data_IF_097921927357
#
_entry.id   IF_097921927357
#
_cell.length_a   1.000
_cell.length_b   1.000
_cell.length_c   1.000
_cell.angle_alpha   90.00
_cell.angle_beta   90.00
_cell.angle_gamma   90.00
#
_symmetry.space_group_name_H-M   'P 1'
#
loop_
_entity.id
_entity.type
_entity.pdbx_description
1 polymer ?
#
# COMPACT_ATOMS: atom_id res chain seq x y z
N UNK A 1 -0.52 25.50 14.47
CA UNK A 1 -1.89 25.44 14.52
C UNK A 1 -2.70 23.99 14.92
N UNK A 2 -3.17 23.93 16.15
CA UNK A 2 -3.50 22.84 16.71
C UNK A 2 -4.64 22.15 16.32
N UNK A 3 -4.75 20.98 15.94
CA UNK A 3 -5.72 19.81 15.00
C UNK A 3 -6.54 20.01 15.37
N UNK A 4 -7.86 20.35 14.23
CA UNK A 4 -9.18 21.06 14.68
C UNK A 4 -9.44 19.65 15.18
N UNK A 5 -10.53 19.44 15.81
CA UNK A 5 -11.44 17.99 16.66
C UNK A 5 -12.60 18.61 15.94
N UNK A 6 -13.24 17.41 15.05
CA UNK A 6 -14.17 18.01 14.01
C UNK A 6 -15.82 18.36 14.54
N UNK A 7 -15.98 17.56 15.73
CA UNK A 7 -17.62 17.48 16.61
C UNK A 7 -17.31 18.43 17.94
N UNK A 8 -17.99 18.85 18.14
CA UNK A 8 -17.96 20.17 19.65
C UNK A 8 -19.84 19.92 19.89
N UNK A 9 -19.68 19.77 21.50
CA UNK A 9 -20.86 19.70 21.75
C UNK A 9 -20.26 21.55 22.57
N UNK A 10 -21.71 22.01 22.24
CA UNK A 10 -22.06 23.01 22.65
C UNK A 10 -23.33 23.23 23.64
N UNK A 11 -22.82 24.44 24.77
CA UNK A 11 -23.77 25.49 25.67
C UNK A 11 -24.20 26.11 25.01
N UNK A 12 -26.12 26.21 25.10
CA UNK A 12 -26.47 27.82 24.94
C UNK A 12 -27.80 28.19 26.44
N UNK A 13 -28.31 29.01 26.23
CA UNK A 13 -29.45 29.60 27.06
C UNK A 13 -30.45 29.60 26.41
N UNK A 14 -31.72 28.81 26.61
CA UNK A 14 -32.72 28.69 26.10
C UNK A 14 -33.28 29.74 25.18
N UNK A 15 -33.69 30.18 24.32
CA UNK A 15 -34.55 31.27 23.62
C UNK A 15 -33.59 32.19 23.36
N UNK A 16 -32.14 31.78 23.47
CA UNK A 16 -31.43 32.99 22.09
C UNK A 16 -30.85 32.70 21.07
N UNK A 17 -30.54 33.27 19.96
CA UNK A 17 -30.48 33.22 18.75
C UNK A 17 -29.27 32.54 18.50
N UNK A 18 -28.87 32.22 17.71
CA UNK A 18 -27.60 31.19 17.15
C UNK A 18 -26.39 32.30 16.95
N UNK A 19 -25.72 32.33 18.30
CA UNK A 19 -24.58 32.92 18.31
C UNK A 19 -23.76 31.39 19.32
N UNK A 20 -22.51 31.22 18.43
CA UNK A 20 -21.61 30.21 19.10
C UNK A 20 -21.56 29.92 20.37
N UNK A 21 -22.12 29.32 20.96
CA UNK A 21 -22.37 28.76 22.74
C UNK A 21 -20.75 28.40 22.87
N UNK A 22 -20.61 28.10 24.15
CA UNK A 22 -19.55 27.96 24.97
C UNK A 22 -19.07 26.47 24.32
N UNK A 23 -18.10 26.15 23.93
CA UNK A 23 -17.74 24.56 23.90
C UNK A 23 -17.41 23.96 25.18
N UNK A 24 -18.57 23.22 24.86
CA UNK A 24 -17.97 22.33 26.19
C UNK A 24 -17.29 21.25 26.15
N UNK A 25 -17.32 20.59 25.18
CA UNK A 25 -15.87 19.58 24.60
C UNK A 25 -16.24 19.26 23.08
N UNK A 26 -15.38 18.44 23.45
CA UNK A 26 -14.32 18.25 21.69
C UNK A 26 -14.34 16.61 21.00
N UNK A 27 -14.90 16.21 20.30
CA UNK A 27 -15.00 14.97 20.05
C UNK A 27 -14.06 14.85 18.38
N UNK A 28 -13.82 13.79 18.09
CA UNK A 28 -13.00 13.06 17.19
C UNK A 28 -14.57 12.28 16.19
N UNK A 29 -15.26 11.96 17.14
CA UNK A 29 -16.46 11.28 16.48
C UNK A 29 -17.75 11.71 16.67
N UNK A 30 -18.54 11.83 15.83
CA UNK A 30 -20.07 12.14 16.08
C UNK A 30 -20.59 11.28 17.58
N UNK A 31 -20.55 9.50 17.40
CA UNK A 31 -20.71 9.25 18.65
C UNK A 31 -20.64 9.23 19.80
N UNK A 32 -18.88 10.28 20.02
CA UNK A 32 -18.70 10.33 21.01
C UNK A 32 -19.24 11.34 21.54
N UNK A 33 -19.31 12.71 21.01
CA UNK A 33 -19.90 14.31 20.58
C UNK A 33 -21.52 13.42 21.26
N UNK A 34 -22.50 12.57 20.82
CA UNK A 34 -23.59 12.54 21.43
C UNK A 34 -23.74 11.81 22.64
N UNK A 35 -23.01 10.80 22.81
CA UNK A 35 -22.98 9.76 23.85
C UNK A 35 -22.44 11.11 25.07
N UNK A 36 -21.75 12.08 24.67
CA UNK A 36 -21.09 13.19 26.19
C UNK A 36 -22.61 14.01 26.06
N UNK A 37 -23.25 14.33 25.03
CA UNK A 37 -24.23 15.20 25.18
C UNK A 37 -25.62 14.44 26.31
N UNK A 38 -25.90 13.14 26.01
CA UNK A 38 -26.84 12.42 26.09
C UNK A 38 -26.26 12.49 27.99
N UNK A 39 -25.34 12.35 28.31
CA UNK A 39 -24.46 12.17 29.75
C UNK A 39 -24.83 13.64 30.43
N UNK A 40 -24.79 15.08 29.41
CA UNK A 40 -25.03 16.78 30.01
C UNK A 40 -26.42 16.63 30.44
N UNK A 41 -27.18 16.33 29.35
CA UNK A 41 -28.56 15.81 29.44
C UNK A 41 -29.66 15.49 30.29
N UNK A 42 -28.33 14.30 31.33
CA UNK A 42 -28.85 13.74 32.56
C UNK A 42 -28.40 14.72 33.86
N UNK A 43 -27.18 14.93 33.72
CA UNK A 43 -26.89 15.81 34.66
C UNK A 43 -27.56 17.18 35.57
N UNK A 44 -27.89 17.96 34.18
CA UNK A 44 -28.58 18.83 34.28
C UNK A 44 -29.78 19.44 34.95
N UNK A 45 -30.54 19.60 35.86
CA UNK A 45 -31.73 20.03 36.33
C UNK A 45 -32.04 21.17 36.30
N UNK A 46 -31.81 22.22 35.19
CA UNK A 46 -32.47 23.57 34.64
C UNK A 46 -32.56 23.70 33.37
N UNK A 47 -34.28 24.00 33.23
CA UNK A 47 -34.71 24.98 32.18
C UNK A 47 -34.24 25.49 31.40
N UNK A 48 -32.71 26.52 31.98
CA UNK A 48 -32.54 27.44 31.48
C UNK A 48 -31.93 26.86 30.24
N UNK A 49 -30.81 26.06 30.05
CA UNK A 49 -29.57 25.66 28.99
C UNK A 49 -30.11 24.26 28.00
N UNK A 50 -29.69 24.34 27.03
CA UNK A 50 -29.78 23.37 25.96
C UNK A 50 -28.43 23.15 25.38
N UNK A 51 -27.98 21.94 25.51
CA UNK A 51 -27.23 21.48 24.71
C UNK A 51 -26.90 21.20 23.39
N UNK A 52 -26.41 21.08 22.53
CA UNK A 52 -26.38 20.86 20.93
C UNK A 52 -25.06 20.20 20.32
N UNK A 53 -25.10 19.72 19.05
CA UNK A 53 -23.73 19.19 18.49
C UNK A 53 -23.93 20.15 17.36
N UNK A 54 -22.48 20.65 16.91
CA UNK A 54 -22.01 21.21 16.20
C UNK A 54 -21.00 20.11 15.36
N UNK A 55 -21.43 20.76 14.32
CA UNK A 55 -20.42 19.93 13.03
C UNK A 55 -19.53 20.78 11.62
N UNK A 56 -18.07 20.80 11.35
CA UNK A 56 -17.87 21.56 9.89
C UNK A 56 -18.01 21.24 8.57
N UNK A 57 -18.88 21.15 8.02
CA UNK A 57 -18.85 20.84 6.40
C UNK A 57 -17.27 20.44 5.77
N UNK A 58 -17.50 18.83 5.43
CA UNK A 58 -15.70 18.97 5.06
C UNK A 58 -15.89 19.43 3.89
N UNK A 59 -16.58 19.85 2.74
CA UNK A 59 -16.79 20.36 1.53
C UNK A 59 -16.61 21.92 1.93
N UNK A 60 -17.44 22.81 1.98
CA UNK A 60 -17.69 24.22 1.92
C UNK A 60 -17.40 24.37 3.24
N UNK A 61 -16.60 23.88 4.52
CA UNK A 61 -16.41 24.63 5.65
C UNK A 61 -17.08 25.31 6.77
N UNK A 62 -18.57 25.62 5.99
CA UNK A 62 -19.30 25.77 7.29
C UNK A 62 -19.84 24.77 8.29
N UNK A 63 -19.06 25.36 9.35
CA UNK A 63 -20.33 25.22 10.90
C UNK A 63 -21.63 25.09 11.14
N UNK A 64 -22.13 23.77 11.19
CA UNK A 64 -23.86 23.90 11.23
C UNK A 64 -23.80 23.06 12.48
N UNK A 65 -25.02 23.05 13.80
CA UNK A 65 -25.39 23.10 14.15
C UNK A 65 -26.74 21.24 14.06
N UNK A 66 -26.52 20.36 14.80
CA UNK A 66 -27.73 18.98 14.24
C UNK A 66 -28.46 19.33 15.20
N UNK A 67 -29.78 19.89 14.51
CA UNK A 67 -30.92 20.23 15.32
C UNK A 67 -32.03 18.89 15.90
N UNK A 68 -31.21 17.45 15.08
CA UNK A 68 -32.70 16.68 15.43
C UNK A 68 -31.18 15.33 15.39
N UNK A 69 -31.14 14.39 16.17
CA UNK A 69 -30.22 13.44 15.84
C UNK A 69 -30.84 12.43 14.87
N UNK A 70 -30.79 12.81 13.61
CA UNK A 70 -31.21 11.70 12.31
C UNK A 70 -29.78 11.24 12.45
N UNK A 71 -30.00 9.99 12.21
CA UNK A 71 -28.84 8.66 11.93
C UNK A 71 -27.72 8.96 10.81
N UNK A 72 -27.92 10.64 10.18
CA UNK A 72 -26.68 11.04 9.36
C UNK A 72 -27.06 12.55 8.81
N UNK A 73 -26.32 13.52 9.39
CA UNK A 73 -27.17 14.57 9.69
C UNK A 73 -26.12 15.41 7.82
N UNK A 74 -26.93 16.70 7.21
CA UNK A 74 -26.63 16.96 5.97
C UNK A 74 -26.42 18.56 6.35
N UNK A 75 -25.41 18.75 5.29
CA UNK A 75 -24.96 20.40 4.95
C UNK A 75 -26.19 20.84 3.99
N UNK A 76 -26.76 21.79 4.54
CA UNK A 76 -28.36 22.18 3.90
C UNK A 76 -27.57 23.38 2.90
N UNK A 77 -26.07 24.04 2.65
CA UNK A 77 -25.61 24.53 1.57
C UNK A 77 -25.25 23.46 0.37
N UNK A 78 -24.62 22.61 0.33
CA UNK A 78 -24.22 21.86 -0.64
C UNK A 78 -24.65 20.22 -0.73
N UNK A 79 -25.64 19.80 0.31
CA UNK A 79 -26.48 18.92 0.00
C UNK A 79 -25.73 17.40 0.79
N UNK A 80 -24.32 17.41 0.87
CA UNK A 80 -23.52 16.04 1.17
C UNK A 80 -23.90 16.38 2.94
N UNK A 81 -23.42 15.08 3.14
CA UNK A 81 -23.23 14.91 4.75
C UNK A 81 -22.82 16.18 5.74
N UNK A 82 -22.90 16.31 6.27
CA UNK A 82 -21.50 17.36 7.29
C UNK A 82 -20.58 16.54 7.35
N UNK A 83 -20.59 15.32 8.00
CA UNK A 83 -19.31 14.74 8.05
C UNK A 83 -19.73 12.87 7.50
N UNK A 84 -19.89 12.71 6.39
CA UNK A 84 -19.89 11.08 6.40
C UNK A 84 -18.27 11.06 5.83
N UNK A 85 -17.51 10.73 6.69
CA UNK A 85 -15.97 10.10 6.82
C UNK A 85 -15.49 9.78 5.41
N UNK A 86 -15.03 10.49 5.02
CA UNK A 86 -14.17 10.00 3.53
C UNK A 86 -13.46 8.46 3.46
N UNK A 87 -13.38 8.35 4.77
CA UNK A 87 -13.11 6.69 5.34
C UNK A 87 -14.36 5.96 5.54
N UNK A 88 -15.31 6.64 5.77
CA UNK A 88 -17.12 5.52 5.80
C UNK A 88 -17.14 5.21 3.94
N UNK A 89 -17.14 5.92 3.46
CA UNK A 89 -17.28 6.47 2.03
C UNK A 89 -16.49 5.19 1.53
N UNK A 90 -14.96 5.22 1.70
CA UNK A 90 -14.26 4.44 0.89
C UNK A 90 -13.82 2.75 1.67
N UNK A 91 -14.57 2.71 3.04
CA UNK A 91 -14.89 1.51 3.42
C UNK A 91 -15.92 0.54 3.37
N UNK A 92 -17.15 1.53 2.66
CA UNK A 92 -18.16 1.24 2.38
C UNK A 92 -18.09 0.93 0.83
N UNK A 93 -17.05 1.41 0.11
CA UNK A 93 -17.09 0.74 -1.15
C UNK A 93 -15.76 -0.42 -1.43
N UNK A 94 -15.07 -0.32 -0.21
CA UNK A 94 -14.37 -1.71 0.56
C UNK A 94 -14.79 -3.23 0.28
N UNK A 95 -16.40 -2.89 -0.26
CA UNK A 95 -16.97 -4.33 0.11
C UNK A 95 -16.63 -4.96 -1.22
N UNK A 96 -16.48 -5.48 -1.74
CA UNK A 96 -16.55 -6.74 -2.38
C UNK A 96 -16.06 -6.63 -4.05
N UNK A 97 -15.05 -6.91 -4.33
CA UNK A 97 -14.91 -8.01 -5.82
C UNK A 97 -13.41 -8.47 -5.37
N UNK A 98 -13.05 -9.81 -5.13
CA UNK A 98 -11.64 -10.22 -5.43
C UNK A 98 -11.38 -10.29 -6.45
N UNK A 99 -10.40 -9.03 -6.57
CA UNK A 99 -9.68 -8.80 -7.96
C UNK A 99 -8.46 -10.24 -8.70
N UNK A 100 -9.15 -10.54 -9.80
CA UNK A 100 -8.09 -11.74 -10.79
C UNK A 100 -6.91 -10.94 -10.59
N UNK A 101 -6.36 -10.28 -10.25
CA UNK A 101 -5.00 -9.75 -10.26
C UNK A 101 -4.54 -10.02 -8.67
N UNK A 102 -3.51 -10.52 -8.34
CA UNK A 102 -2.66 -10.38 -6.99
C UNK A 102 -2.07 -9.30 -6.91
N UNK A 103 -2.39 -7.91 -5.98
CA UNK A 103 -1.90 -7.18 -5.36
C UNK A 103 -1.43 -7.13 -3.67
N UNK A 104 0.14 -7.32 -3.89
CA UNK A 104 1.09 -7.35 -2.59
C UNK A 104 0.99 -5.87 -2.23
N UNK A 105 0.67 -5.93 -1.07
CA UNK A 105 0.92 -4.22 0.02
C UNK A 105 2.21 -4.52 0.70
N UNK A 106 2.76 -3.60 0.26
CA UNK A 106 4.39 -3.43 0.88
C UNK A 106 4.09 -2.80 2.40
N UNK A 107 4.38 -3.65 3.25
CA UNK A 107 4.93 -3.11 4.85
C UNK A 107 6.35 -3.52 5.42
N UNK A 108 6.84 -2.10 5.65
CA UNK A 108 8.23 -1.75 5.93
C UNK A 108 8.46 -0.70 7.39
N UNK A 109 7.16 -0.63 8.04
CA UNK A 109 7.30 0.53 9.05
C UNK A 109 6.24 -0.15 9.86
N UNK A 110 6.21 0.06 11.64
CA UNK A 110 5.12 -0.13 12.39
C UNK A 110 3.78 0.36 12.72
N UNK A 111 4.09 1.23 11.60
CA UNK A 111 2.54 2.03 11.35
C UNK A 111 2.47 1.29 10.32
N UNK A 112 2.24 1.08 8.97
CA UNK A 112 2.20 0.33 7.96
C UNK A 112 1.60 -1.03 8.86
N UNK A 113 2.45 -1.61 9.41
CA UNK A 113 1.85 -2.93 10.10
C UNK A 113 0.60 -2.86 11.36
N UNK A 114 0.12 -1.73 11.52
CA UNK A 114 -0.65 -1.58 12.03
C UNK A 114 -1.63 -1.15 11.30
N UNK A 115 -1.89 -0.42 10.67
CA UNK A 115 -2.67 -0.50 9.47
C UNK A 115 -3.50 -0.98 8.68
N UNK A 116 -2.44 -1.89 8.31
CA UNK A 116 -2.95 -3.46 7.27
C UNK A 116 -3.69 -4.43 8.92
N UNK A 117 -2.95 -4.56 9.77
CA UNK A 117 -3.49 -5.20 11.08
C UNK A 117 -4.87 -4.78 11.39
N UNK A 118 -5.28 -3.70 11.07
CA UNK A 118 -6.16 -2.71 11.42
C UNK A 118 -7.68 -3.40 10.59
N UNK A 119 -6.76 -2.74 9.65
CA UNK A 119 -8.17 -2.94 7.97
C UNK A 119 -8.10 -4.65 7.59
N UNK A 120 -7.28 -5.35 8.18
CA UNK A 120 -7.30 -6.59 7.68
C UNK A 120 -8.43 -7.49 8.65
N UNK A 121 -8.63 -7.02 10.11
CA UNK A 121 -9.73 -7.56 11.10
C UNK A 121 -11.21 -6.99 10.82
N UNK A 122 -11.76 -6.04 9.89
CA UNK A 122 -12.86 -5.28 9.70
C UNK A 122 -12.86 -4.02 11.07
N UNK A 123 -13.11 -2.97 10.75
CA UNK A 123 -13.21 -2.21 11.66
C UNK A 123 -15.13 -2.48 12.48
N UNK A 124 -15.40 -3.58 12.06
CA UNK A 124 -16.91 -3.98 12.39
C UNK A 124 -16.49 -5.55 12.49
N UNK A 125 -17.86 -6.25 12.67
CA UNK A 125 -17.37 -7.55 13.38
C UNK A 125 -17.93 -8.68 11.58
N UNK A 126 -17.84 -8.10 10.71
CA UNK A 126 -17.33 -8.96 9.26
C UNK A 126 -16.16 -9.47 8.90
N UNK A 127 -15.95 -10.65 8.44
CA UNK A 127 -14.85 -11.25 8.02
C UNK A 127 -13.67 -10.38 7.58
N UNK A 128 -12.51 -10.71 7.99
CA UNK A 128 -11.31 -10.19 7.54
C UNK A 128 -10.99 -10.21 5.87
N UNK A 129 -10.90 -9.02 5.21
CA UNK A 129 -10.95 -8.79 3.59
C UNK A 129 -9.45 -9.54 3.33
N UNK A 130 -9.09 -10.03 2.95
CA UNK A 130 -7.83 -11.28 2.58
C UNK A 130 -7.26 -10.36 1.77
N UNK A 131 -6.46 -9.51 2.71
CA UNK A 131 -4.87 -8.49 2.02
C UNK A 131 -3.99 -9.42 2.00
N UNK A 132 -3.00 -9.84 0.66
CA UNK A 132 -1.95 -10.27 0.38
C UNK A 132 -0.71 -8.99 0.58
N UNK A 133 0.03 -9.41 1.53
CA UNK A 133 1.07 -8.48 1.91
C UNK A 133 2.64 -9.21 1.70
N UNK A 134 3.67 -7.83 1.15
CA UNK A 134 4.91 -8.01 0.94
C UNK A 134 5.47 -7.21 1.89
N UNK A 135 6.66 -8.02 2.70
CA UNK A 135 7.78 -7.54 3.54
C UNK A 135 9.31 -7.81 2.98
N UNK A 136 10.11 -6.46 2.72
CA UNK A 136 11.21 -6.26 2.55
C UNK A 136 12.51 -6.48 3.63
N UNK A 137 13.05 -7.74 3.52
CA UNK A 137 13.63 -8.04 4.63
C UNK A 137 15.24 -6.95 4.93
N UNK A 138 15.12 -6.39 3.92
CA UNK A 138 16.22 -4.96 4.57
C UNK A 138 15.62 -3.89 5.42
N UNK A 139 14.53 -4.24 5.66
CA UNK A 139 13.81 -3.09 6.46
C UNK A 139 14.18 -3.54 8.08
N UNK A 140 14.59 -2.81 9.01
CA UNK A 140 15.36 -2.63 10.53
C UNK A 140 13.54 -3.15 11.08
N UNK A 141 12.30 -2.89 10.52
CA UNK A 141 10.94 -3.06 11.26
C UNK A 141 10.57 -4.28 11.15
N UNK A 142 11.25 -5.16 10.13
CA UNK A 142 10.86 -6.43 9.73
C UNK A 142 11.35 -7.92 10.90
N UNK A 143 10.94 -7.09 12.49
CA UNK A 143 10.60 -7.65 13.65
C UNK A 143 9.40 -8.60 13.40
N UNK A 144 8.49 -9.52 12.58
CA UNK A 144 7.87 -10.28 12.33
C UNK A 144 7.65 -11.32 13.71
N UNK A 145 8.96 -11.67 14.06
CA UNK A 145 9.23 -12.58 14.98
C UNK A 145 8.82 -12.00 16.60
N UNK A 146 7.91 -10.70 16.91
CA UNK A 146 6.73 -10.33 18.09
C UNK A 146 5.90 -11.25 18.13
N UNK A 147 5.58 -11.41 19.24
CA UNK A 147 4.29 -11.98 19.32
C UNK A 147 3.15 -11.01 17.85
N UNK A 148 3.33 -9.60 18.67
CA UNK A 148 2.42 -8.61 18.02
C UNK A 148 3.09 -8.47 16.27
N UNK A 149 4.09 -9.20 16.14
CA UNK A 149 4.37 -9.29 14.78
C UNK A 149 3.55 -10.60 13.83
N UNK A 150 3.50 -11.88 14.38
CA UNK A 150 3.26 -13.01 14.33
C UNK A 150 1.37 -12.96 14.32
N UNK A 151 0.77 -11.63 15.08
CA UNK A 151 -0.41 -11.47 15.05
C UNK A 151 -0.77 -10.67 12.99
N UNK A 152 -0.30 -9.84 12.87
CA UNK A 152 -0.15 -9.79 10.98
C UNK A 152 -0.60 -10.89 10.15
N UNK A 153 0.09 -11.61 10.70
CA UNK A 153 0.43 -13.19 9.63
C UNK A 153 -1.48 -13.96 10.02
N UNK A 154 -1.76 -13.80 10.92
CA UNK A 154 -3.09 -14.36 11.03
C UNK A 154 -4.30 -14.27 10.53
N UNK A 155 -4.26 -13.07 9.81
CA UNK A 155 -5.72 -12.54 8.69
C UNK A 155 -5.12 -11.76 7.84
N UNK A 156 -4.04 -12.11 7.13
CA UNK A 156 -3.02 -11.78 5.66
C UNK A 156 -3.40 -13.41 4.72
N UNK A 157 -3.77 -12.73 3.44
CA UNK A 157 -4.35 -14.00 2.93
C UNK A 157 -2.71 -15.29 2.01
N UNK A 158 -2.34 -13.87 1.63
CA UNK A 158 -0.85 -14.33 1.15
C UNK A 158 0.15 -13.34 1.68
N UNK A 159 1.79 -14.29 1.78
CA UNK A 159 2.99 -13.18 1.97
C UNK A 159 3.85 -13.26 1.22
N UNK A 160 4.23 -12.49 1.04
CA UNK A 160 5.55 -12.25 0.05
C UNK A 160 6.89 -11.97 0.97
N UNK A 161 7.79 -11.81 0.74
CA UNK A 161 9.11 -11.58 0.90
C UNK A 161 9.84 -11.33 0.05
N UNK A 162 10.43 -10.16 -0.12
CA UNK A 162 11.19 -9.46 -0.71
C UNK A 162 12.81 -9.84 -0.25
N UNK A 163 13.91 -10.04 -1.07
CA UNK A 163 15.26 -9.95 -0.70
C UNK A 163 15.64 -8.75 -0.36
N UNK A 164 15.02 -7.72 -0.51
CA UNK A 164 15.52 -5.87 -0.44
C UNK A 164 16.17 -6.12 -1.56
N UNK A 165 17.11 -6.19 -2.04
CA UNK A 165 18.19 -6.14 -3.75
C UNK A 165 18.55 -4.68 -3.49
N UNK A 166 17.37 -4.23 -3.81
CA UNK A 166 17.46 -2.13 -4.00
C UNK A 166 17.93 -1.80 -2.89
N UNK A 167 17.20 -2.04 -1.27
CA UNK A 167 17.63 -1.42 -0.34
C UNK A 167 19.10 -1.59 0.36
N UNK A 168 19.44 -2.72 0.15
CA UNK A 168 20.84 -3.20 0.21
C UNK A 168 21.86 -2.06 -0.57
N UNK A 169 21.42 -2.56 -1.79
CA UNK A 169 22.33 -1.55 -2.57
C UNK A 169 22.18 -0.31 -2.63
N UNK A 170 21.16 0.64 -2.34
CA UNK A 170 21.11 1.79 -2.20
C UNK A 170 21.79 2.75 -0.60
N UNK A 171 21.56 1.52 0.55
CA UNK A 171 21.84 2.03 1.31
C UNK A 171 23.31 1.67 2.09
N UNK A 172 24.13 0.78 1.25
CA UNK A 172 24.76 -0.01 1.93
C UNK A 172 26.09 -0.42 1.01
N UNK A 173 25.32 -0.70 -0.38
CA UNK A 173 26.17 -0.84 -1.60
C UNK A 173 26.52 -2.78 -1.76
N UNK A 174 25.76 -3.29 -0.54
CA UNK A 174 26.05 -4.71 -0.64
C UNK A 174 24.79 -5.53 0.15
N UNK A 175 25.22 -6.56 0.21
CA UNK A 175 24.24 -7.49 0.97
C UNK A 175 25.15 -7.79 2.31
N UNK A 176 24.68 -7.04 3.56
CA UNK A 176 25.22 -6.74 4.71
C UNK A 176 25.17 -8.57 5.89
N UNK A 177 24.06 -9.03 5.04
CA UNK A 177 24.13 -10.41 5.55
C UNK A 177 23.86 -11.77 4.66
N UNK A 178 24.50 -12.96 5.38
CA UNK A 178 24.48 -13.81 4.76
C UNK A 178 23.24 -14.23 4.11
N UNK A 179 23.63 -15.27 2.99
CA UNK A 179 22.28 -16.11 2.57
C UNK A 179 21.40 -17.04 3.24
N UNK A 180 22.26 -17.54 4.45
CA UNK A 180 21.85 -18.40 5.25
C UNK A 180 20.96 -17.76 6.45
N UNK A 181 21.77 -16.18 6.49
CA UNK A 181 20.27 -15.31 7.35
C UNK A 181 19.03 -15.30 6.93
N UNK A 182 19.57 -14.91 5.48
CA UNK A 182 18.00 -14.39 4.53
C UNK A 182 17.22 -15.94 4.49
N UNK A 183 17.83 -16.71 4.31
CA UNK A 183 16.92 -18.09 4.28
C UNK A 183 16.07 -18.33 5.65
N UNK A 184 17.08 -18.49 6.55
CA UNK A 184 16.64 -18.39 8.10
C UNK A 184 15.51 -17.83 8.35
N UNK A 185 15.64 -16.73 7.87
CA UNK A 185 14.37 -15.18 8.26
C UNK A 185 13.64 -16.10 7.49
N UNK A 186 13.43 -16.52 6.07
CA UNK A 186 12.21 -17.04 5.47
C UNK A 186 11.76 -18.06 5.94
N UNK A 187 12.37 -18.95 6.44
CA UNK A 187 11.90 -20.70 7.10
C UNK A 187 11.53 -20.24 8.70
N UNK A 188 11.65 -19.16 8.95
CA UNK A 188 10.84 -18.50 10.45
C UNK A 188 9.60 -17.92 9.80
N UNK A 189 9.54 -17.14 8.94
CA UNK A 189 8.05 -16.07 8.43
C UNK A 189 7.34 -17.28 7.79
N UNK A 190 7.64 -18.33 7.46
CA UNK A 190 6.94 -19.21 6.61
C UNK A 190 6.23 -18.54 5.26
N UNK A 191 6.44 -17.74 4.32
CA UNK A 191 5.85 -16.98 3.39
C UNK A 191 5.04 -17.70 2.81
N UNK A 192 4.03 -17.65 1.66
CA UNK A 192 4.21 -17.84 0.24
C UNK A 192 4.71 -18.02 -0.85
N UNK A 193 5.05 -16.80 -0.76
CA UNK A 193 6.17 -16.29 -1.36
C UNK A 193 7.49 -15.76 -1.22
N UNK A 194 8.54 -15.91 -1.97
CA UNK A 194 10.23 -14.86 -1.52
C UNK A 194 11.07 -15.02 -2.55
N UNK A 195 11.25 -13.66 -2.65
CA UNK A 195 12.46 -13.79 -3.88
C UNK A 195 13.78 -14.12 -3.48
N UNK A 196 14.72 -14.66 -4.50
CA UNK A 196 15.89 -14.95 -4.38
C UNK A 196 16.56 -13.51 -4.70
N UNK A 197 17.60 -13.53 -4.05
CA UNK A 197 18.57 -12.40 -4.13
C UNK A 197 19.09 -11.80 -5.26
N UNK A 198 18.79 -10.55 -6.06
CA UNK A 198 19.04 -10.58 -7.26
C UNK A 198 20.00 -8.87 -6.74
N UNK A 199 20.78 -8.42 -8.13
CA UNK A 199 21.76 -7.24 -8.24
C UNK A 199 21.08 -6.63 -8.62
N UNK A 200 20.33 -5.07 -8.24
CA UNK A 200 19.52 -4.16 -8.88
C UNK A 200 20.38 -3.44 -10.36
N UNK A 201 19.40 -3.04 -11.36
CA UNK A 201 20.27 -2.55 -12.74
C UNK A 201 19.65 -1.05 -13.06
N UNK A 202 19.66 -0.08 -11.90
CA UNK A 202 19.69 0.91 -11.93
C UNK A 202 20.47 1.74 -12.27
N UNK A 203 20.91 2.57 -13.40
CA UNK A 203 22.10 3.37 -13.72
C UNK A 203 22.68 4.14 -12.78
N UNK A 204 22.33 4.60 -11.49
CA UNK A 204 23.04 5.20 -10.74
C UNK A 204 23.41 4.26 -9.90
N UNK A 205 23.09 3.08 -9.63
CA UNK A 205 23.30 2.36 -9.08
C UNK A 205 24.60 1.20 -9.18
N UNK A 206 24.65 1.31 -10.60
CA UNK A 206 25.49 0.92 -11.56
C UNK A 206 26.62 1.71 -11.64
N UNK A 207 26.63 3.25 -12.16
CA UNK A 207 27.74 4.38 -11.85
C UNK A 207 28.31 4.46 -11.00
N UNK A 208 27.53 4.58 -9.57
CA UNK A 208 28.16 4.22 -8.57
C UNK A 208 29.43 3.50 -8.23
N UNK A 209 29.31 1.86 -8.13
CA UNK A 209 29.78 0.56 -8.41
C UNK A 209 30.97 0.35 -9.71
N UNK A 210 30.70 1.22 -10.81
CA UNK A 210 32.02 0.74 -11.84
C UNK A 210 31.66 -0.62 -12.68
N UNK A 211 29.85 -0.85 -12.58
CA UNK A 211 29.55 -2.23 -12.46
C UNK A 211 29.02 -1.79 -13.92
N UNK A 212 28.32 -3.61 -14.91
CA UNK A 212 27.25 -3.44 -15.56
C UNK A 212 25.89 -4.11 -15.56
N UNK A 213 24.99 -4.09 -16.31
CA UNK A 213 23.70 -4.71 -16.38
C UNK A 213 24.51 -6.37 -16.35
N UNK A 214 25.14 -6.60 -17.22
CA UNK A 214 25.48 -7.67 -17.57
C UNK A 214 26.31 -8.73 -16.31
N UNK A 215 27.10 -7.78 -15.67
CA UNK A 215 27.77 -7.95 -14.37
C UNK A 215 26.99 -8.70 -13.29
N UNK A 216 25.53 -7.46 -12.81
CA UNK A 216 24.59 -8.09 -12.19
C UNK A 216 23.66 -9.02 -12.73
N UNK A 217 23.53 -8.93 -13.88
CA UNK A 217 23.19 -10.81 -14.28
C UNK A 217 24.14 -11.72 -14.08
N UNK A 218 25.07 -11.64 -14.32
CA UNK A 218 25.63 -12.87 -13.87
C UNK A 218 25.68 -13.18 -12.35
N UNK A 219 25.41 -12.29 -11.31
CA UNK A 219 25.71 -12.14 -10.09
C UNK A 219 24.23 -12.42 -9.21
N UNK A 220 23.06 -11.71 -10.14
CA UNK A 220 21.94 -12.42 -9.84
C UNK A 220 21.76 -13.99 -10.11
N UNK A 221 22.21 -14.46 -11.10
CA UNK A 221 21.52 -16.17 -11.51
C UNK A 221 23.00 -16.24 -10.66
N UNK A 222 23.83 -16.52 -10.25
CA UNK A 222 25.09 -17.20 -9.23
C UNK A 222 24.10 -16.95 -7.71
N UNK A 223 23.79 -15.86 -7.42
CA UNK A 223 22.71 -15.81 -5.81
C UNK A 223 21.55 -16.85 -6.04
N UNK A 224 21.16 -16.91 -7.27
CA UNK A 224 20.03 -17.56 -7.83
C UNK A 224 19.86 -19.35 -7.37
N UNK A 225 21.54 -19.41 -8.01
CA UNK A 225 22.08 -21.07 -7.91
C UNK A 225 22.14 -21.29 -6.24
N UNK A 226 23.01 -20.56 -5.15
CA UNK A 226 23.11 -20.78 -4.32
C UNK A 226 21.73 -20.97 -3.48
N UNK A 227 20.97 -19.95 -3.88
CA UNK A 227 19.80 -19.86 -2.60
C UNK A 227 18.81 -21.10 -2.96
N UNK A 228 18.54 -21.54 -4.25
CA UNK A 228 17.98 -22.92 -4.43
C UNK A 228 18.67 -24.08 -4.15
N UNK A 229 19.66 -24.54 -4.21
CA UNK A 229 20.59 -25.07 -3.64
C UNK A 229 20.97 -25.24 -1.77
N UNK A 230 20.90 -24.14 -1.32
CA UNK A 230 20.45 -23.76 0.18
C UNK A 230 19.47 -24.04 0.64
N UNK A 231 17.93 -23.59 -0.04
CA UNK A 231 16.99 -23.79 0.38
C UNK A 231 16.27 -25.52 0.88
N UNK A 232 17.08 -26.16 0.17
CA UNK A 232 16.75 -27.63 0.90
C UNK A 232 17.43 -27.69 2.86
N UNK A 233 18.60 -27.21 2.83
CA UNK A 233 18.69 -27.37 4.18
C UNK A 233 17.72 -26.53 5.45
N UNK A 234 17.21 -25.38 5.08
CA UNK A 234 16.06 -24.83 5.77
C UNK A 234 14.60 -25.16 5.95
N UNK A 235 14.09 -26.18 5.14
CA UNK A 235 12.57 -26.94 5.38
C UNK A 235 12.04 -25.93 4.51
N UNK A 236 12.07 -24.99 3.81
CA UNK A 236 11.42 -23.70 2.83
C UNK A 236 10.51 -24.75 2.49
N UNK A 237 9.03 -24.44 2.88
CA UNK A 237 7.57 -25.08 1.67
C UNK A 237 7.28 -23.99 0.63
N UNK A 238 7.38 -22.07 1.35
CA UNK A 238 7.79 -21.04 0.60
C UNK A 238 8.13 -21.32 -1.15
N UNK A 239 7.37 -20.55 -2.11
CA UNK A 239 7.64 -20.92 -3.91
C UNK A 239 8.81 -19.58 -3.68
N UNK A 240 10.02 -20.14 -4.07
CA UNK A 240 11.36 -19.58 -5.07
C UNK A 240 10.65 -18.33 -5.70
N UNK A 241 11.02 -17.27 -5.73
CA UNK A 241 10.69 -16.20 -7.00
C UNK A 241 11.97 -15.59 -7.09
N UNK A 242 12.59 -15.78 -9.14
CA UNK A 242 13.58 -15.70 -9.48
C UNK A 242 13.15 -14.32 -9.86
N UNK A 243 14.57 -13.30 -9.63
CA UNK A 243 13.99 -12.37 -10.17
C UNK A 243 15.14 -11.87 -11.19
N UNK A 244 14.30 -11.67 -12.64
CA UNK A 244 14.68 -11.45 -14.18
C UNK A 244 15.23 -9.51 -13.79
N UNK A 245 16.70 -9.50 -13.86
CA UNK A 245 17.21 -7.91 -13.89
C UNK A 245 17.73 -7.83 -15.31
N UNK A 246 17.62 -6.39 -15.72
CA UNK A 246 17.91 -5.43 -17.32
C UNK A 246 17.49 -4.21 -16.92
N UNK A 247 17.98 -3.54 -17.98
CA UNK A 247 17.33 -2.00 -17.95
C UNK A 247 16.81 -1.59 -19.26
N UNK A 248 17.01 -1.95 -20.46
CA UNK A 248 16.56 -2.26 -21.77
C UNK A 248 15.65 -4.02 -21.63
N UNK A 249 14.69 -3.77 -22.91
CA UNK A 249 13.73 -4.78 -23.10
C UNK A 249 14.82 -6.25 -23.69
N UNK A 250 16.16 -6.36 -24.33
CA UNK A 250 16.54 -6.97 -24.66
C UNK A 250 17.91 -7.39 -22.94
N UNK A 251 17.88 -6.88 -22.12
CA UNK A 251 18.71 -7.46 -21.49
C UNK A 251 17.71 -8.22 -20.26
N UNK A 252 16.50 -7.88 -20.44
CA UNK A 252 15.77 -8.74 -19.57
C UNK A 252 15.70 -10.17 -20.60
N UNK A 253 15.84 -10.64 -21.79
CA UNK A 253 15.95 -11.59 -22.67
C UNK A 253 17.04 -12.19 -22.88
N UNK A 254 18.06 -11.35 -22.56
CA UNK A 254 19.48 -12.01 -22.22
C UNK A 254 20.00 -12.53 -20.98
N UNK A 255 19.02 -11.96 -19.78
CA UNK A 255 19.21 -12.18 -18.53
C UNK A 255 18.01 -14.08 -18.22
N UNK A 256 16.99 -13.74 -18.95
CA UNK A 256 15.64 -15.31 -18.88
C UNK A 256 16.85 -16.14 -19.60
N UNK A 257 17.35 -16.34 -20.76
CA UNK A 257 18.54 -17.34 -21.11
C UNK A 257 19.63 -17.48 -20.41
N UNK A 258 20.24 -16.67 -19.50
CA UNK A 258 21.03 -16.71 -18.48
C UNK A 258 20.71 -17.66 -17.65
N UNK A 259 19.49 -17.60 -16.97
CA UNK A 259 18.86 -18.08 -15.86
C UNK A 259 18.05 -19.71 -16.13
N UNK A 260 17.31 -19.53 -17.72
CA UNK A 260 17.53 -20.80 -18.39
C UNK A 260 18.86 -21.91 -18.22
N UNK A 261 19.79 -20.90 -18.76
CA UNK A 261 21.02 -22.19 -19.36
C UNK A 261 21.68 -22.56 -17.94
N UNK A 262 21.79 -21.61 -16.62
CA UNK A 262 21.78 -21.94 -15.30
C UNK A 262 21.03 -23.08 -14.51
N UNK A 263 19.97 -23.17 -14.91
CA UNK A 263 19.05 -24.59 -14.29
C UNK A 263 18.03 -24.11 -13.72
N UNK A 264 18.00 -22.37 -13.57
CA UNK A 264 17.42 -21.22 -12.24
C UNK A 264 15.54 -21.76 -12.50
N UNK A 265 15.63 -21.82 -13.79
CA UNK A 265 14.41 -21.67 -14.39
C UNK A 265 13.80 -22.93 -14.68
N UNK A 266 14.09 -24.06 -14.03
CA UNK A 266 13.48 -25.76 -14.10
C UNK A 266 13.43 -25.66 -12.37
N UNK A 267 13.58 -25.10 -11.39
CA UNK A 267 13.38 -24.98 -10.20
C UNK A 267 12.43 -23.58 -9.74
N UNK A 268 12.21 -22.79 -10.33
CA UNK A 268 10.79 -21.96 -9.81
C UNK A 268 9.54 -21.72 -11.16
N UNK A 269 8.41 -21.63 -11.04
CA UNK A 269 7.33 -21.46 -11.28
C UNK A 269 6.86 -20.04 -11.13
N UNK A 270 7.74 -19.03 -10.63
CA UNK A 270 7.66 -17.62 -10.80
C UNK A 270 8.65 -17.08 -10.90
N UNK A 271 8.57 -15.67 -11.97
CA UNK A 271 9.61 -15.10 -12.00
C UNK A 271 9.10 -13.87 -11.81
N UNK A 272 10.26 -12.96 -11.28
CA UNK A 272 9.84 -11.45 -10.78
C UNK A 272 10.45 -10.32 -11.98
N UNK A 273 10.03 -9.45 -11.83
CA UNK A 273 10.97 -8.52 -12.63
C UNK A 273 11.62 -7.09 -11.63
N UNK A 274 12.77 -6.93 -11.79
CA UNK A 274 13.70 -6.22 -11.01
C UNK A 274 13.45 -5.04 -12.07
N UNK A 275 14.04 -3.67 -10.99
CA UNK A 275 14.57 -2.34 -11.44
C UNK A 275 13.45 -1.66 -12.42
N UNK A 276 11.99 -1.86 -12.01
CA UNK A 276 10.77 -1.55 -12.66
C UNK A 276 10.56 -0.20 -11.91
N UNK A 277 10.53 -0.15 -10.49
CA UNK A 277 10.15 0.95 -9.70
C UNK A 277 10.85 2.43 -10.03
N UNK A 278 11.95 2.47 -10.76
CA UNK A 278 12.89 3.46 -11.09
C UNK A 278 12.51 4.13 -12.82
N UNK A 279 11.43 3.16 -12.79
CA UNK A 279 11.63 3.71 -14.62
C UNK A 279 9.90 4.87 -14.40
N UNK A 280 10.63 6.46 -15.13
CA UNK A 280 9.55 7.29 -15.10
C UNK A 280 8.28 7.31 -16.71
N UNK A 281 9.01 6.23 -17.03
CA UNK A 281 8.25 6.20 -18.90
C UNK A 281 7.76 4.87 -18.53
N UNK A 282 6.08 5.05 -18.34
CA UNK A 282 5.20 3.84 -17.86
C UNK A 282 4.98 3.01 -19.14
N UNK A 283 5.62 3.53 -20.71
CA UNK A 283 5.38 2.60 -22.06
C UNK A 283 7.06 1.91 -22.31
N UNK A 284 7.75 2.54 -21.35
CA UNK A 284 9.17 1.62 -21.36
C UNK A 284 9.01 0.25 -20.33
N UNK A 285 7.85 0.59 -19.06
CA UNK A 285 7.33 -0.55 -17.95
C UNK A 285 6.56 -1.93 -18.61
N UNK A 286 5.79 -1.05 -19.80
CA UNK A 286 5.04 -1.87 -20.58
C UNK A 286 5.43 -3.15 -21.08
N UNK A 287 6.54 -2.10 -22.14
CA UNK A 287 7.34 -3.11 -23.16
C UNK A 287 8.41 -4.13 -22.66
N UNK A 288 9.16 -3.79 -21.32
CA UNK A 288 9.57 -4.76 -20.25
C UNK A 288 8.92 -5.99 -20.31
N UNK A 289 7.88 -5.41 -19.61
CA UNK A 289 6.32 -6.70 -18.87
C UNK A 289 5.98 -7.19 -20.01
N UNK A 290 6.02 -6.93 -21.23
CA UNK A 290 5.72 -7.68 -22.40
C UNK A 290 6.76 -8.40 -23.15
N UNK A 291 7.89 -7.87 -23.11
CA UNK A 291 9.04 -8.59 -23.11
C UNK A 291 9.70 -9.94 -22.25
N UNK A 292 9.33 -9.88 -21.14
CA UNK A 292 9.74 -10.90 -20.56
C UNK A 292 8.51 -11.97 -20.57
N UNK A 293 7.02 -11.45 -20.64
CA UNK A 293 6.05 -12.98 -21.02
C UNK A 293 6.47 -13.30 -22.29
N UNK A 294 6.60 -13.15 -23.28
CA UNK A 294 6.93 -13.03 -24.71
C UNK A 294 8.03 -13.96 -24.44
N UNK A 295 9.15 -13.85 -23.50
CA UNK A 295 10.16 -15.11 -23.75
C UNK A 295 9.81 -16.15 -22.41
N UNK A 296 8.53 -15.94 -21.73
CA UNK A 296 8.89 -17.16 -20.74
C UNK A 296 7.48 -18.27 -20.96
N UNK A 297 6.45 -17.43 -21.67
CA UNK A 297 5.08 -17.71 -22.17
C UNK A 297 3.92 -17.53 -21.10
N UNK A 298 3.36 -18.58 -21.11
CA UNK A 298 1.68 -18.49 -20.10
C UNK A 298 2.03 -19.43 -19.04
N UNK A 299 2.89 -20.44 -18.92
CA UNK A 299 3.32 -20.98 -18.28
C UNK A 299 3.74 -20.44 -16.59
N UNK A 300 4.29 -19.46 -16.94
CA UNK A 300 5.55 -18.94 -15.78
C UNK A 300 4.67 -18.15 -14.88
N UNK A 301 4.09 -17.66 -14.18
CA UNK A 301 3.75 -16.19 -13.15
C UNK A 301 4.94 -15.47 -13.47
N UNK A 302 4.11 -14.19 -13.55
CA UNK A 302 5.78 -13.33 -13.72
C UNK A 302 5.08 -11.89 -12.48
N UNK A 303 5.43 -11.55 -11.24
CA UNK A 303 5.53 -10.46 -10.70
C UNK A 303 6.02 -9.42 -10.57
N UNK A 304 5.22 -8.16 -10.73
CA UNK A 304 5.95 -7.31 -10.85
C UNK A 304 6.72 -6.11 -9.91
N UNK A 305 8.04 -6.38 -9.47
CA UNK A 305 8.69 -5.90 -8.34
C UNK A 305 8.09 -3.91 -8.14
N UNK A 306 7.63 -3.46 -7.28
CA UNK A 306 7.40 -2.02 -7.12
C UNK A 306 6.07 -1.21 -8.69
N UNK A 307 5.87 -1.94 -8.98
CA UNK A 307 4.85 -1.38 -9.99
C UNK A 307 4.07 0.11 -9.73
N UNK A 308 4.81 1.30 -10.53
CA UNK A 308 4.13 2.21 -10.49
C UNK A 308 2.56 2.55 -10.64
N UNK A 309 1.57 3.15 -10.26
CA UNK A 309 -0.31 3.25 -10.27
C UNK A 309 -0.15 3.10 -11.30
N UNK A 310 0.56 4.26 -12.60
CA UNK A 310 0.09 4.76 -13.56
C UNK A 310 0.28 3.28 -14.63
N UNK A 311 1.65 2.75 -14.07
CA UNK A 311 1.41 1.18 -15.52
C UNK A 311 0.44 0.34 -14.49
N UNK A 312 -0.08 -0.04 -13.60
CA UNK A 312 -1.11 -0.58 -13.11
C UNK A 312 -2.27 -0.02 -13.96
N UNK A 313 -2.89 0.83 -14.26
CA UNK A 313 -4.01 1.37 -14.89
C UNK A 313 -4.19 0.85 -16.27
N UNK A 314 -3.10 0.37 -16.99
CA UNK A 314 -2.73 -0.28 -17.99
C UNK A 314 -3.16 -1.46 -18.38
N UNK A 315 -3.91 -2.05 -19.29
CA UNK A 315 -4.47 -3.07 -19.65
C UNK A 315 -2.99 -3.95 -20.54
N UNK A 316 -2.50 -3.35 -21.23
CA UNK A 316 -1.13 -4.40 -21.88
C UNK A 316 -0.28 -4.20 -20.26
N UNK A 317 -0.35 -4.02 -18.78
CA UNK A 317 0.60 -4.26 -18.20
C UNK A 317 0.41 -4.95 -17.57
N UNK A 318 -1.47 -5.11 -17.06
CA UNK A 318 -1.71 -6.21 -16.14
C UNK A 318 -1.87 -7.26 -17.07
N UNK A 319 -2.55 -7.68 -18.14
CA UNK A 319 -2.73 -8.95 -18.92
C UNK A 319 -1.52 -9.19 -18.69
N UNK A 320 -0.01 -8.97 -18.48
CA UNK A 320 1.06 -9.61 -18.86
C UNK A 320 1.78 -9.66 -17.29
N UNK A 321 1.09 -9.53 -16.25
CA UNK A 321 1.79 -9.93 -14.90
C UNK A 321 0.77 -10.64 -14.38
N UNK A 322 0.92 -11.78 -13.13
CA UNK A 322 -0.23 -12.35 -12.37
C UNK A 322 -0.08 -11.51 -11.40
N UNK A 323 0.90 -10.58 -11.21
CA UNK A 323 1.14 -9.94 -9.56
C UNK A 323 2.14 -8.83 -9.38
N UNK A 324 1.46 -7.83 -8.62
CA UNK A 324 2.60 -6.53 -8.20
C UNK A 324 2.80 -6.16 -6.95
N UNK A 325 3.33 -5.64 -6.67
CA UNK A 325 3.51 -5.19 -5.27
C UNK A 325 3.85 -3.64 -5.35
N UNK A 326 3.37 -2.52 -4.38
CA UNK A 326 3.51 -1.07 -3.81
C UNK A 326 3.66 -0.59 -2.63
N UNK A 327 4.74 0.30 -2.30
CA UNK A 327 4.79 0.97 -1.31
C UNK A 327 4.34 2.01 -1.26
N UNK A 328 3.48 2.20 -2.24
CA UNK A 328 3.30 3.84 -3.33
C UNK A 328 2.38 4.89 -2.19
N UNK A 329 1.15 4.07 -1.23
CA UNK A 329 -0.10 4.38 -0.58
C UNK A 329 0.78 4.82 1.04
N UNK A 330 2.04 4.85 0.88
CA UNK A 330 2.70 5.46 2.12
C UNK A 330 3.76 6.91 2.07
N UNK A 331 3.48 7.14 0.60
CA UNK A 331 4.45 8.19 0.32
C UNK A 331 3.70 9.63 0.61
N UNK A 332 2.40 9.69 0.33
CA UNK A 332 1.62 10.97 0.45
C UNK A 332 1.79 11.06 1.78
N UNK A 333 1.16 10.25 2.98
CA UNK A 333 1.56 10.40 4.49
C UNK A 333 2.73 10.61 5.06
N UNK A 334 4.25 9.83 4.36
CA UNK A 334 5.51 10.85 4.79
C UNK A 334 5.70 11.95 4.11
N UNK A 335 5.30 12.43 2.91
CA UNK A 335 5.50 13.69 2.59
C UNK A 335 5.04 14.93 3.35
N UNK A 336 4.06 14.92 3.39
CA UNK A 336 2.68 15.36 4.26
C UNK A 336 3.64 15.58 5.67
N UNK A 337 3.94 14.43 6.42
CA UNK A 337 4.78 14.65 7.86
C UNK A 337 5.86 15.31 7.65
N UNK A 338 6.97 14.70 6.63
CA UNK A 338 8.50 16.09 6.41
C UNK A 338 7.51 17.14 5.65
N UNK A 339 6.85 17.34 4.66
CA UNK A 339 6.49 18.77 4.55
C UNK A 339 5.89 19.86 5.73
N UNK A 340 5.48 19.44 6.94
CA UNK A 340 5.32 19.89 8.33
C UNK A 340 6.16 19.80 9.22
N UNK A 341 7.59 19.56 9.10
CA UNK A 341 8.55 19.58 10.07
C UNK A 341 8.54 18.20 10.93
N UNK A 342 7.51 17.47 10.91
CA UNK A 342 7.38 16.44 11.68
C UNK A 342 5.79 16.57 12.65
N UNK A 343 5.48 17.94 12.53
CA UNK A 343 4.37 18.19 13.47
C UNK A 343 3.52 17.66 13.07
N UNK A 344 3.31 16.73 12.13
CA UNK A 344 2.10 15.53 12.01
C UNK A 344 2.62 14.21 11.26
N UNK A 345 2.94 13.29 12.82
CA UNK A 345 3.47 12.44 12.43
C UNK A 345 2.90 11.69 11.65
N UNK A 346 3.68 10.51 10.64
CA UNK A 346 3.65 9.54 10.23
C UNK A 346 2.80 8.48 10.76
N UNK A 347 1.46 7.92 11.87
CA UNK A 347 0.55 7.35 12.19
C UNK A 347 0.02 6.25 11.64
N UNK A 348 0.05 5.38 12.07
CA UNK A 348 -1.09 4.08 11.68
C UNK A 348 -2.31 4.46 11.22
N UNK A 349 -3.13 5.84 11.51
CA UNK A 349 -3.94 6.26 10.99
C UNK A 349 -4.01 7.35 9.56
N UNK A 350 -2.76 7.48 9.43
CA UNK A 350 -2.64 8.01 8.34
C UNK A 350 -1.64 7.02 6.84
N UNK A 351 -1.18 5.95 7.36
CA UNK A 351 -1.07 5.08 6.94
C UNK A 351 -2.15 3.86 6.02
N UNK A 352 -3.47 4.21 6.82
CA UNK A 352 -4.66 3.05 6.87
C UNK A 352 -5.71 4.00 5.44
N UNK A 353 -5.11 5.52 5.58
CA UNK A 353 -6.28 6.47 5.12
C UNK A 353 -5.27 6.52 3.65
N UNK A 354 -3.72 6.43 3.25
CA UNK A 354 -3.10 6.29 2.35
C UNK A 354 -3.45 5.18 1.41
N UNK A 355 -3.73 3.82 2.25
CA UNK A 355 -3.97 2.51 1.70
C UNK A 355 -4.83 2.25 1.16
N UNK A 356 -6.40 2.84 1.93
CA UNK A 356 -7.59 2.93 1.44
C UNK A 356 -7.96 3.81 0.57
N UNK A 357 -7.45 4.52 0.41
CA UNK A 357 -7.21 5.56 -0.79
C UNK A 357 -6.93 5.00 -1.62
N UNK A 358 -5.44 4.80 -1.67
CA UNK A 358 -4.54 4.08 -3.03
C UNK A 358 -5.15 2.65 -3.70
N UNK A 359 -5.57 2.34 -2.84
CA UNK A 359 -6.62 0.59 -2.92
C UNK A 359 -7.86 1.33 -3.79
N UNK A 360 -8.60 2.00 -3.26
CA UNK A 360 -9.74 2.23 -3.82
C UNK A 360 -9.54 2.99 -5.52
N UNK A 361 -8.42 3.64 -5.64
CA UNK A 361 -7.84 4.04 -7.33
C UNK A 361 -7.69 2.82 -7.84
N UNK A 362 -6.95 1.83 -7.03
CA UNK A 362 -6.37 0.42 -7.82
C UNK A 362 -7.21 -0.36 -8.55
N UNK A 363 -7.72 -0.67 -7.15
CA UNK A 363 -8.97 -1.71 -7.51
C UNK A 363 -10.41 -0.82 -8.25
N UNK A 364 -10.43 0.15 -8.49
CA UNK A 364 -11.42 1.10 -9.56
C UNK A 364 -10.94 0.51 -10.82
N UNK A 365 -9.28 0.77 -11.48
CA UNK A 365 -8.69 0.50 -12.39
C UNK A 365 -8.58 -1.10 -12.93
N UNK A 366 -8.08 -1.94 -12.25
CA UNK A 366 -8.48 -3.13 -12.55
C UNK A 366 -9.97 -3.74 -12.75
N UNK A 367 -10.96 -3.36 -12.06
CA UNK A 367 -12.00 -3.58 -12.33
C UNK A 367 -12.38 -3.33 -13.98
N UNK A 368 -12.48 -1.81 -13.89
CA UNK A 368 -12.23 -1.55 -15.73
C UNK A 368 -11.28 -2.01 -16.37
N UNK A 369 -9.88 -2.62 -16.52
CA UNK A 369 -9.48 -3.43 -16.96
C UNK A 369 -10.40 -5.41 -17.61
N UNK A 370 -10.97 -5.57 -16.27
CA UNK A 370 -11.19 -6.64 -16.12
C UNK A 370 -12.27 -6.64 -17.11
N UNK A 371 -13.41 -5.72 -16.70
CA UNK A 371 -14.68 -5.68 -17.36
C UNK A 371 -14.43 -5.12 -18.66
N UNK A 372 -13.02 -4.58 -19.40
CA UNK A 372 -13.24 -4.73 -21.08
C UNK A 372 -13.33 -3.15 -21.24
N UNK A 373 -13.38 -1.99 -20.06
CA UNK A 373 -13.46 -0.81 -20.27
C UNK A 373 -12.75 0.20 -20.00
N UNK A 374 -11.27 -0.33 -19.68
CA UNK A 374 -10.65 0.29 -19.87
C UNK A 374 -10.45 1.04 -21.02
N UNK A 375 -9.61 2.26 -21.17
CA UNK A 375 -9.91 3.03 -22.33
C UNK A 375 -8.33 3.18 -23.00
N UNK A 376 -7.50 2.10 -23.99
CA UNK A 376 -6.23 2.72 -23.92
C UNK A 376 -5.73 3.56 -24.06
N UNK A 377 -6.43 4.38 -24.79
CA UNK A 377 -5.88 6.19 -25.20
C UNK A 377 -5.61 6.72 -23.64
N UNK A 378 -6.62 6.95 -22.93
CA UNK A 378 -6.68 7.58 -21.77
C UNK A 378 -5.30 7.75 -21.12
N UNK A 379 -5.70 6.59 -20.66
CA UNK A 379 -3.75 5.96 -19.85
C UNK A 379 -2.40 6.37 -20.30
N UNK A 380 -2.49 6.75 -21.43
CA UNK A 380 -1.31 7.32 -22.23
C UNK A 380 -1.50 8.71 -22.58
N UNK A 381 -2.68 9.23 -21.89
CA UNK A 381 -2.50 10.75 -21.77
C UNK A 381 -2.87 11.33 -20.62
N UNK A 382 -2.82 10.92 -19.97
CA UNK A 382 -2.70 11.52 -18.14
C UNK A 382 -0.81 11.09 -17.91
N UNK A 383 -0.27 10.90 -18.49
CA UNK A 383 0.70 10.86 -18.65
C UNK A 383 1.65 11.94 -19.28
N UNK A 384 1.56 12.70 -20.02
CA UNK A 384 2.06 13.77 -21.09
C UNK A 384 1.03 15.13 -20.06
N UNK A 385 0.01 15.41 -19.72
CA UNK A 385 -0.47 16.53 -18.56
C UNK A 385 0.46 16.15 -17.61
N UNK A 386 0.83 15.54 -16.62
CA UNK A 386 1.22 15.49 -15.37
C UNK A 386 3.00 16.08 -15.45
N UNK A 387 3.25 16.47 -16.57
CA UNK A 387 4.92 17.11 -16.66
C UNK A 387 5.03 18.30 -17.80
N UNK A 388 3.77 19.21 -17.11
CA UNK A 388 3.82 20.69 -18.08
C UNK A 388 2.67 21.37 -16.44
N UNK A 389 3.98 22.28 -15.58
CA UNK A 389 4.05 23.55 -15.32
C UNK A 389 4.89 23.49 -13.97
#
# INVERSE_FOLDING_TARGET
>A
MGESKPWVVLERLAGTRLTAGDVLSEHDYYSDAYQCLLEYEQECDVDECVHEIGGRCATCGTLRIVMDPIEEPLCLECGELLFRDVYQRTLEEFVRETLAFDMFWGVSSGAQRKAIRVLSHGFDEREPDELAVMLNYATKNNQLLTPKGLELLLNVDAMFIDSGGYSFFESKGEYTTSDEAYLRYVARAQPDYFALRDYPCEPDILDERDTTVTCHQQLTTEKAQILLELMDEFEIQAMPVAVVQGWAPSDYQDHLRQLYRAGVLDQVEYIGIGTLCCREDVGQIATIVKAVRDSVGPDFKIHGFGVKREALERPDVVENLDSADTLAYSMKPMYDSIATGGIVSNTWKHEARGFLDYYATVHHSLNMIEAGEADDDVVAQQTFSSYGD
#
